data_IF_700795085854
#
_entry.id   IF_700795085854
#
_cell.length_a   1.000
_cell.length_b   1.000
_cell.length_c   1.000
_cell.angle_alpha   90.00
_cell.angle_beta   90.00
_cell.angle_gamma   90.00
#
_symmetry.space_group_name_H-M   'P 1'
#
loop_
_entity.id
_entity.type
_entity.pdbx_description
1 polymer ?
#
# COMPACT_ATOMS: atom_id res chain seq x y z
N UNK A 1 18.04 -1.97 -15.92
CA UNK A 1 17.03 -1.76 -15.78
C UNK A 1 17.51 -1.48 -14.23
N UNK A 2 16.90 -0.34 -13.55
CA UNK A 2 17.10 0.11 -12.16
C UNK A 2 15.87 -0.54 -11.44
N UNK A 3 15.95 -1.85 -10.15
CA UNK A 3 15.47 -2.32 -9.59
C UNK A 3 14.25 -1.49 -8.36
N UNK A 4 12.93 -2.19 -8.11
CA UNK A 4 12.23 -1.33 -7.62
C UNK A 4 11.40 -2.28 -6.96
N UNK A 5 11.33 -2.07 -5.53
CA UNK A 5 10.57 -3.02 -4.10
C UNK A 5 9.68 -2.16 -4.02
N UNK A 6 8.31 -2.25 -3.91
CA UNK A 6 6.99 -2.16 -3.09
C UNK A 6 6.94 -2.78 -1.49
N UNK A 7 6.79 -1.68 -0.83
CA UNK A 7 6.12 -2.32 0.49
C UNK A 7 4.66 -1.73 1.26
N UNK A 8 4.46 -2.64 1.15
CA UNK A 8 2.72 -2.13 1.19
C UNK A 8 1.95 -2.21 2.74
N UNK A 9 1.47 -1.51 3.42
CA UNK A 9 0.75 -1.03 4.51
C UNK A 9 -0.65 -1.70 4.25
N UNK A 10 -0.99 -3.36 4.54
CA UNK A 10 -2.11 -3.61 4.23
C UNK A 10 -3.08 -2.54 5.05
N UNK A 11 -2.78 -2.21 6.14
CA UNK A 11 -4.51 -1.77 7.24
C UNK A 11 -4.11 -0.75 6.86
N UNK A 12 -3.10 0.50 6.69
CA UNK A 12 -3.79 1.55 5.99
C UNK A 12 -3.56 2.27 5.24
N UNK A 13 -3.13 1.01 3.85
CA UNK A 13 -4.31 1.19 2.63
C UNK A 13 -5.68 0.59 2.66
N UNK A 14 -5.95 -0.38 3.56
CA UNK A 14 -7.47 -1.27 2.98
C UNK A 14 -8.49 -0.26 4.13
N UNK A 15 -8.12 1.17 5.16
CA UNK A 15 -8.88 1.69 5.67
C UNK A 15 -8.76 3.15 5.40
N UNK A 16 -7.88 3.39 4.93
CA UNK A 16 -7.44 4.24 3.86
C UNK A 16 -7.97 4.81 2.99
N UNK A 17 -8.45 3.37 1.90
CA UNK A 17 -9.24 3.82 1.38
C UNK A 17 -11.12 3.62 1.56
N UNK A 18 -11.30 2.69 2.31
CA UNK A 18 -12.39 2.34 2.66
C UNK A 18 -13.50 3.54 3.40
N UNK A 19 -12.88 4.19 4.22
CA UNK A 19 -13.18 5.23 5.32
C UNK A 19 -13.36 6.05 4.61
N UNK A 20 -12.88 6.55 3.54
CA UNK A 20 -12.53 7.88 2.77
C UNK A 20 -13.83 7.78 1.48
N UNK A 21 -14.14 6.59 1.18
CA UNK A 21 -14.88 6.11 -0.16
C UNK A 21 -16.40 6.01 0.75
N UNK A 22 -16.45 5.37 1.87
CA UNK A 22 -17.76 5.13 2.86
C UNK A 22 -18.96 5.92 2.91
N UNK A 23 -18.03 7.73 3.24
CA UNK A 23 -19.74 8.34 3.20
C UNK A 23 -20.15 8.77 2.01
N UNK A 24 -19.79 8.67 0.92
CA UNK A 24 -20.38 8.94 -0.34
C UNK A 24 -21.18 7.93 -0.53
N UNK A 25 -21.53 7.06 0.44
CA UNK A 25 -22.12 6.10 -0.22
C UNK A 25 -23.86 5.90 -0.30
N UNK A 26 -24.53 6.78 -0.07
CA UNK A 26 -25.90 7.00 0.21
C UNK A 26 -26.12 7.79 -1.01
N UNK A 27 -25.35 9.16 -1.16
CA UNK A 27 -25.44 10.09 -2.37
C UNK A 27 -25.20 9.17 -3.83
N UNK A 28 -24.12 7.49 -3.64
CA UNK A 28 -24.23 6.66 -5.13
C UNK A 28 -24.69 6.23 -5.63
N UNK A 29 -25.47 5.47 -4.22
CA UNK A 29 -26.50 4.22 -4.67
C UNK A 29 -25.49 3.30 -4.32
N UNK A 30 -24.13 3.12 -4.65
CA UNK A 30 -23.24 2.01 -4.33
C UNK A 30 -22.10 2.03 -3.69
N UNK A 31 -21.20 1.22 -3.08
CA UNK A 31 -19.88 1.39 -2.37
C UNK A 31 -18.49 1.38 -3.05
N UNK A 32 -17.99 2.64 -3.21
CA UNK A 32 -16.44 2.70 -3.71
C UNK A 32 -15.58 1.79 -2.90
N UNK A 33 -15.82 1.22 -1.75
CA UNK A 33 -15.24 0.46 -0.47
C UNK A 33 -14.11 -1.02 -1.39
N UNK A 34 -14.80 -1.28 -2.47
CA UNK A 34 -14.37 -1.93 -3.24
C UNK A 34 -12.90 -1.56 -4.58
N UNK A 35 -12.62 -0.49 -3.97
CA UNK A 35 -11.35 -0.20 -4.85
C UNK A 35 -10.28 -0.85 -3.67
N UNK A 36 -10.67 -1.10 -2.65
CA UNK A 36 -9.71 -2.32 -1.58
C UNK A 36 -9.24 -3.41 -2.24
N UNK A 37 -9.57 -4.07 -3.38
CA UNK A 37 -9.43 -4.83 -4.37
C UNK A 37 -8.56 -5.04 -5.66
N UNK A 38 -7.08 -4.36 -4.82
CA UNK A 38 -6.66 -3.82 -5.21
C UNK A 38 -5.41 -4.11 -6.11
N UNK A 39 -4.59 -4.75 -7.39
CA UNK A 39 -3.72 -5.15 -7.66
C UNK A 39 -2.17 -4.78 -7.37
N UNK A 40 -1.82 -4.45 -6.35
CA UNK A 40 -0.40 -3.57 -6.12
C UNK A 40 0.38 -3.39 -7.15
N UNK A 41 0.69 -4.60 -8.21
CA UNK A 41 1.61 -5.00 -8.90
C UNK A 41 1.21 -3.70 -10.06
N UNK A 42 -0.17 -3.69 -10.79
CA UNK A 42 -0.58 -3.02 -11.70
C UNK A 42 -0.60 -1.82 -11.13
N UNK A 43 -1.22 -1.26 -9.79
CA UNK A 43 -0.58 -0.04 -9.29
C UNK A 43 0.24 0.92 -9.32
N UNK A 44 2.11 0.42 -9.12
CA UNK A 44 2.74 0.72 -9.69
C UNK A 44 3.02 0.83 -11.39
N UNK A 45 3.22 -0.18 -11.65
CA UNK A 45 3.46 -1.06 -13.29
C UNK A 45 2.39 0.22 -14.27
N UNK A 46 1.15 0.51 -13.78
CA UNK A 46 0.62 1.16 -14.89
C UNK A 46 0.63 2.77 -14.21
N UNK A 47 0.72 3.35 -13.36
CA UNK A 47 0.73 4.55 -12.49
C UNK A 47 1.97 5.36 -11.96
N UNK A 48 3.14 4.27 -11.60
CA UNK A 48 3.72 4.93 -10.89
C UNK A 48 4.88 4.67 -11.51
N UNK A 49 5.42 3.34 -11.93
CA UNK A 49 6.76 2.75 -12.48
C UNK A 49 7.57 4.10 -13.06
N UNK A 50 8.86 4.03 -12.90
CA UNK A 50 9.62 5.27 -13.47
C UNK A 50 10.56 4.63 -14.50
N UNK A 51 10.82 5.01 -15.46
CA UNK A 51 11.64 5.03 -16.97
C UNK A 51 12.40 4.01 -16.45
N UNK A 52 12.80 3.17 -17.10
CA UNK A 52 13.91 1.98 -17.13
C UNK A 52 14.14 1.14 -15.53
N UNK A 53 12.93 0.91 -15.45
CA UNK A 53 12.89 0.59 -13.81
C UNK A 53 12.18 -0.69 -14.44
N UNK A 54 12.17 -1.95 -13.24
CA UNK A 54 11.26 -3.06 -12.73
C UNK A 54 10.92 -3.23 -11.57
N UNK A 55 9.70 -3.63 -11.38
CA UNK A 55 8.90 -3.58 -10.12
C UNK A 55 9.54 -5.11 -9.75
N UNK A 56 10.36 -5.45 -8.73
CA UNK A 56 11.46 -6.40 -8.54
C UNK A 56 10.49 -7.75 -7.38
N UNK A 57 10.04 -6.86 -6.55
CA UNK A 57 8.81 -7.81 -5.22
C UNK A 57 8.08 -6.78 -4.40
N UNK A 58 7.41 -7.66 -4.19
CA UNK A 58 5.82 -6.43 -3.22
C UNK A 58 6.20 -7.17 -2.26
N UNK A 59 6.04 -6.34 -1.09
CA UNK A 59 6.37 -6.68 0.23
C UNK A 59 5.00 -6.14 0.93
N UNK A 60 3.68 -6.96 1.69
CA UNK A 60 2.62 -7.09 1.74
C UNK A 60 2.69 -6.95 3.55
N UNK A 61 2.60 -6.36 4.48
CA UNK A 61 2.31 -6.15 5.33
C UNK A 61 1.25 -6.45 6.36
N UNK A 62 0.52 -7.59 6.70
CA UNK A 62 -0.70 -7.40 7.23
C UNK A 62 -0.60 -8.48 8.63
N UNK A 63 -1.59 -8.63 9.43
CA UNK A 63 -1.45 -9.13 10.69
C UNK A 63 -3.26 -10.42 10.59
N UNK A 64 -3.11 -11.70 10.41
CA UNK A 64 -4.21 -12.58 10.69
C UNK A 64 -4.25 -12.45 11.68
N UNK A 65 -5.87 -12.36 11.77
CA UNK A 65 -7.05 -11.82 12.76
C UNK A 65 -7.54 -13.56 13.54
N UNK A 66 -6.36 -13.70 14.52
CA UNK A 66 -7.02 -14.85 15.22
C UNK A 66 -8.45 -14.99 15.64
N UNK A 67 -9.22 -16.41 15.42
CA UNK A 67 -10.72 -16.43 15.54
C UNK A 67 -11.01 -16.16 17.15
N UNK A 68 -10.47 -16.47 18.21
CA UNK A 68 -10.80 -16.04 19.20
C UNK A 68 -10.77 -14.21 19.18
N UNK A 69 -9.94 -13.72 18.06
CA UNK A 69 -10.13 -11.89 18.57
C UNK A 69 -11.07 -11.65 17.74
N UNK A 70 -11.76 -12.54 16.95
CA UNK A 70 -12.56 -11.61 16.03
C UNK A 70 -14.00 -10.81 16.29
N UNK A 71 -14.08 -9.80 15.60
CA UNK A 71 -15.01 -8.53 16.23
C UNK A 71 -16.54 -8.79 15.36
N UNK A 72 -15.98 -9.81 14.43
CA UNK A 72 -17.36 -10.60 13.10
C UNK A 72 -16.83 -11.84 13.17
N UNK A 73 -18.09 -12.90 12.72
CA UNK A 73 -17.75 -13.99 12.77
C UNK A 73 -17.47 -14.38 10.71
N UNK A 74 -17.67 -13.41 9.94
CA UNK A 74 -17.07 -13.35 8.84
C UNK A 74 -15.68 -12.90 8.70
N UNK A 75 -14.70 -12.58 9.70
CA UNK A 75 -13.74 -11.26 9.56
C UNK A 75 -12.51 -12.00 8.89
N UNK A 76 -12.43 -13.25 9.39
CA UNK A 76 -11.67 -14.40 9.29
C UNK A 76 -11.72 -14.37 7.91
N UNK A 77 -12.74 -15.11 7.27
CA UNK A 77 -12.97 -15.24 5.98
C UNK A 77 -12.52 -14.52 5.16
N UNK A 78 -13.10 -13.09 5.13
CA UNK A 78 -12.70 -12.26 4.43
C UNK A 78 -11.10 -11.65 4.47
N UNK A 79 -10.69 -11.96 5.55
CA UNK A 79 -9.16 -12.08 5.83
C UNK A 79 -8.57 -13.26 4.64
N UNK A 80 -8.81 -14.22 4.75
CA UNK A 80 -8.54 -15.50 4.31
C UNK A 80 -8.54 -15.36 2.58
N UNK A 81 -10.01 -14.94 2.10
CA UNK A 81 -10.48 -14.92 0.94
C UNK A 81 -9.24 -13.58 0.25
N UNK A 82 -9.21 -12.53 0.88
CA UNK A 82 -7.97 -11.45 0.99
C UNK A 82 -6.78 -11.93 0.31
N UNK A 83 -6.25 -12.78 1.46
CA UNK A 83 -4.91 -13.47 1.36
C UNK A 83 -4.83 -14.16 0.25
N UNK A 84 -5.28 -15.14 -0.15
CA UNK A 84 -5.42 -15.87 -1.55
C UNK A 84 -5.60 -14.89 -3.11
N UNK A 85 -6.12 -14.14 -2.87
CA UNK A 85 -6.62 -13.02 -3.82
C UNK A 85 -5.04 -12.32 -4.45
N UNK A 86 -4.49 -11.86 -3.31
CA UNK A 86 -3.50 -11.22 -2.89
C UNK A 86 -1.84 -11.93 -3.16
N UNK A 87 -2.03 -13.38 -3.18
CA UNK A 87 -0.92 -14.81 -3.85
C UNK A 87 -1.32 -14.43 -5.16
N UNK A 88 -2.02 -14.10 -5.84
CA UNK A 88 -2.04 -14.13 -7.76
C UNK A 88 -1.00 -12.83 -8.08
N UNK A 89 -1.11 -11.77 -7.26
CA UNK A 89 -0.58 -10.77 -7.42
C UNK A 89 1.30 -11.26 -7.42
N UNK A 90 1.28 -11.50 -8.92
CA UNK A 90 2.82 -11.37 -9.38
C UNK A 90 3.98 -11.00 -8.02
N UNK A 91 5.06 -11.88 -7.71
CA UNK A 91 5.87 -11.30 -6.86
C UNK A 91 5.55 -10.22 -5.41
N UNK A 92 3.97 -11.17 -4.70
CA UNK A 92 4.01 -9.82 -3.57
C UNK A 92 4.47 -11.36 -2.53
N UNK A 93 4.81 -10.51 -1.62
CA UNK A 93 5.53 -11.79 -0.23
C UNK A 93 4.32 -11.25 0.95
N UNK A 94 3.62 -11.85 1.85
CA UNK A 94 3.05 -10.92 2.62
C UNK A 94 3.88 -11.52 3.93
N UNK A 95 3.75 -10.05 4.97
CA UNK A 95 4.81 -10.08 6.17
C UNK A 95 3.88 -10.29 7.50
N UNK A 96 3.67 -11.49 8.29
CA UNK A 96 2.84 -11.42 9.37
C UNK A 96 3.26 -10.61 10.40
N UNK A 97 2.79 -9.86 10.84
CA UNK A 97 2.36 -9.20 12.48
C UNK A 97 1.65 -9.77 13.29
N UNK A 98 1.40 -9.49 14.16
CA UNK A 98 0.03 -10.65 15.36
C UNK A 98 -0.86 -9.45 16.05
N UNK A 99 -2.27 -9.86 16.07
CA UNK A 99 -3.28 -9.58 17.19
C UNK A 99 -2.79 -9.98 18.54
N UNK A 100 -2.93 -8.78 19.33
CA UNK A 100 -2.96 -9.35 21.05
C UNK A 100 -4.51 -8.64 21.57
N UNK A 101 -4.67 -9.33 22.66
CA UNK A 101 -5.93 -8.81 23.82
C UNK A 101 -4.87 -7.37 23.79
N UNK A 102 -6.30 -6.30 24.00
CA UNK A 102 -5.45 -5.11 24.44
C UNK A 102 -6.83 -4.84 25.79
N UNK A 103 -6.60 -4.16 27.27
CA UNK A 103 -7.60 -3.71 27.53
C UNK A 103 -8.34 -2.08 27.38
N UNK A 104 -9.32 -2.28 27.20
CA UNK A 104 -9.93 -1.17 26.75
C UNK A 104 -10.59 -1.23 25.00
N UNK A 105 -9.91 -2.54 24.62
CA UNK A 105 -10.08 -2.58 23.20
C UNK A 105 -10.29 -3.95 23.15
N UNK A 106 -10.84 -4.21 22.09
CA UNK A 106 -10.96 -5.91 21.55
C UNK A 106 -9.48 -6.50 21.39
N UNK A 107 -8.69 -5.58 20.35
CA UNK A 107 -7.73 -6.03 20.33
C UNK A 107 -6.35 -4.91 19.79
N UNK A 108 -5.01 -5.59 19.89
CA UNK A 108 -4.77 -4.32 18.98
C UNK A 108 -3.23 -5.32 17.74
N UNK A 109 -3.39 -4.60 16.47
CA UNK A 109 -2.12 -5.17 15.79
C UNK A 109 -0.66 -4.68 16.69
N UNK A 110 0.28 -5.63 16.55
CA UNK A 110 1.56 -5.75 16.80
C UNK A 110 2.67 -5.96 15.69
N UNK A 111 3.63 -5.06 15.46
CA UNK A 111 4.78 -5.50 14.85
C UNK A 111 4.48 -5.08 13.14
N UNK A 112 3.63 -4.69 12.43
CA UNK A 112 3.54 -3.87 10.94
C UNK A 112 4.74 -3.32 10.97
N UNK A 113 4.83 -1.75 11.97
CA UNK A 113 5.34 -0.67 11.43
C UNK A 113 6.77 -1.00 11.46
N UNK A 114 7.35 -1.84 12.72
CA UNK A 114 8.66 -2.10 12.73
C UNK A 114 8.85 -3.52 11.54
N UNK A 115 8.25 -4.01 10.88
CA UNK A 115 8.23 -5.48 10.10
C UNK A 115 8.72 -4.44 8.47
N UNK A 116 7.88 -3.24 8.53
CA UNK A 116 8.19 -2.48 7.37
C UNK A 116 9.74 -1.76 7.57
N UNK A 117 9.86 -0.72 8.73
CA UNK A 117 11.44 -0.34 8.84
C UNK A 117 12.25 -1.37 8.53
N UNK A 118 12.35 -2.76 9.01
CA UNK A 118 13.26 -3.84 8.91
C UNK A 118 13.52 -3.80 7.70
N UNK A 119 12.07 -4.36 6.97
CA UNK A 119 11.97 -4.65 5.92
C UNK A 119 12.89 -4.24 4.52
N UNK A 120 12.26 -2.68 4.87
CA UNK A 120 12.93 -1.46 3.86
C UNK A 120 14.50 -1.42 4.27
N UNK A 121 15.14 -1.56 5.02
CA UNK A 121 16.81 -1.30 5.65
C UNK A 121 17.25 -2.51 5.39
N UNK A 122 16.66 -3.63 5.61
CA UNK A 122 17.24 -4.64 5.06
C UNK A 122 17.73 -4.77 3.30
N UNK A 123 15.97 -4.62 2.66
CA UNK A 123 16.47 -4.76 1.43
C UNK A 123 17.60 -3.43 0.69
N UNK A 124 17.14 -2.55 1.39
CA UNK A 124 17.96 -1.11 1.16
C UNK A 124 20.06 -1.11 1.75
N UNK A 125 20.51 -2.29 2.64
CA UNK A 125 21.90 -1.93 2.80
C UNK A 125 22.24 -3.42 1.58
N UNK A 126 21.25 -4.67 1.90
CA UNK A 126 21.70 -5.52 0.96
C UNK A 126 21.56 -5.24 -0.58
N UNK A 127 21.08 -3.79 -0.98
CA UNK A 127 20.90 -3.06 -2.44
C UNK A 127 20.12 -3.70 -3.71
N UNK A 128 18.97 -4.78 -3.10
CA UNK A 128 18.21 -4.94 -3.38
C UNK A 128 17.12 -4.44 -4.09
N UNK A 129 16.75 -2.20 -3.63
CA UNK A 129 16.54 -1.73 -4.92
C UNK A 129 17.31 -0.48 -4.83
N UNK A 130 16.95 0.42 -6.00
CA UNK A 130 17.41 1.44 -6.74
C UNK A 130 15.86 2.47 -5.76
N UNK A 131 15.12 2.23 -6.60
CA UNK A 131 13.52 3.21 -6.38
C UNK A 131 12.78 1.85 -4.92
N UNK A 132 12.40 2.56 -3.85
CA UNK A 132 11.70 2.13 -3.05
C UNK A 132 10.34 2.77 -2.95
N UNK A 133 9.02 2.46 -3.37
CA UNK A 133 7.60 2.20 -3.19
C UNK A 133 7.21 2.41 -1.70
N UNK A 134 6.44 2.74 -0.91
CA UNK A 134 5.93 2.82 0.35
C UNK A 134 4.21 3.03 0.50
N UNK A 135 3.47 2.42 0.29
CA UNK A 135 2.07 2.66 -0.04
C UNK A 135 1.55 2.72 1.66
N UNK A 136 1.86 3.92 2.10
CA UNK A 136 1.15 4.39 3.75
C UNK A 136 1.21 5.29 3.67
N UNK A 137 0.12 5.83 4.36
CA UNK A 137 -0.20 7.36 4.93
C UNK A 137 0.37 7.61 6.65
N UNK A 138 0.86 6.43 7.19
CA UNK A 138 1.55 6.65 8.57
C UNK A 138 3.14 7.28 8.53
N UNK A 139 2.82 8.15 9.55
CA UNK A 139 3.61 9.13 9.96
C UNK A 139 5.15 8.33 10.51
N UNK A 140 4.58 7.66 11.10
CA UNK A 140 5.57 6.55 12.13
C UNK A 140 7.04 6.32 11.07
N UNK A 141 6.38 6.08 9.76
CA UNK A 141 7.64 5.50 8.87
C UNK A 141 8.33 6.43 8.37
N UNK A 142 8.23 7.77 8.66
CA UNK A 142 9.05 8.84 8.07
C UNK A 142 10.36 8.36 8.31
N UNK A 143 11.33 7.98 10.35
CA UNK A 143 12.24 8.03 10.61
C UNK A 143 12.60 6.62 8.89
N UNK A 144 11.95 5.47 8.81
CA UNK A 144 12.35 4.20 7.71
C UNK A 144 12.98 4.82 6.54
N UNK A 145 11.73 5.88 6.07
CA UNK A 145 11.79 6.82 4.59
C UNK A 145 12.97 7.56 4.69
N UNK A 146 13.28 8.16 5.90
CA UNK A 146 14.65 9.36 5.54
C UNK A 146 15.95 8.12 5.86
N UNK A 147 15.60 7.27 6.22
CA UNK A 147 17.14 6.67 6.87
C UNK A 147 17.46 5.60 5.19
N UNK A 148 16.33 5.01 4.62
CA UNK A 148 16.72 3.92 3.32
C UNK A 148 17.16 5.40 2.45
N UNK A 149 16.69 6.81 2.42
CA UNK A 149 16.75 7.53 1.43
C UNK A 149 18.59 8.21 1.48
N UNK A 150 18.92 8.83 2.59
CA UNK A 150 19.35 9.27 3.09
C UNK A 150 20.86 8.70 4.14
N UNK A 151 20.70 7.53 4.84
CA UNK A 151 21.52 7.22 5.58
C UNK A 151 22.51 6.25 5.40
N UNK A 152 21.43 5.01 4.36
CA UNK A 152 22.49 4.22 3.88
C UNK A 152 23.84 4.29 3.05
N UNK A 153 24.66 3.80 2.62
CA UNK A 153 26.01 3.94 2.14
C UNK A 153 25.72 4.39 0.46
N UNK A 154 24.60 3.59 -0.10
CA UNK A 154 24.19 4.04 -1.69
C UNK A 154 22.80 5.05 -1.54
N UNK A 155 22.50 5.81 -1.94
CA UNK A 155 21.83 6.72 -1.82
C UNK A 155 20.16 6.29 -2.57
N UNK A 156 19.07 5.99 -2.13
CA UNK A 156 18.26 5.00 -2.31
C UNK A 156 17.16 6.38 -2.74
N UNK A 157 16.39 6.21 -4.18
CA UNK A 157 15.18 6.77 -4.08
C UNK A 157 14.01 6.22 -4.04
N UNK A 158 13.18 6.91 -2.72
CA UNK A 158 11.91 6.56 -2.28
C UNK A 158 10.48 7.28 -2.48
N UNK A 159 9.39 6.82 -3.08
CA UNK A 159 8.22 7.19 -3.48
C UNK A 159 7.38 6.72 -2.43
N UNK A 160 6.83 7.71 -1.52
CA UNK A 160 5.36 7.63 -0.48
C UNK A 160 3.94 7.61 -1.46
N UNK A 161 3.64 6.44 -1.57
CA UNK A 161 1.99 6.52 -1.98
C UNK A 161 1.22 6.68 -0.75
N UNK A 162 -0.09 7.75 -0.81
CA UNK A 162 -0.79 7.96 0.84
C UNK A 162 -2.20 7.74 -0.05
N UNK A 163 -2.96 6.55 1.01
CA UNK A 163 -3.86 6.00 0.41
C UNK A 163 -5.02 7.39 0.51
N UNK A 164 -6.43 7.83 0.26
CA UNK A 164 -6.96 8.69 -0.22
C UNK A 164 -7.52 9.79 1.15
N UNK A 165 -7.54 8.87 2.51
CA UNK A 165 -8.04 9.18 3.44
C UNK A 165 -6.84 10.44 3.99
N UNK A 166 -6.21 10.46 3.50
CA UNK A 166 -4.86 11.09 3.67
C UNK A 166 -4.34 12.60 2.77
N UNK A 167 -4.22 13.14 2.65
CA UNK A 167 -3.91 13.93 1.57
C UNK A 167 -2.31 13.72 1.37
N UNK A 168 -0.99 14.39 0.66
CA UNK A 168 -0.05 14.27 0.30
C UNK A 168 1.09 15.03 1.21
N UNK A 169 0.27 16.50 1.84
CA UNK A 169 0.82 17.72 2.38
C UNK A 169 0.23 17.26 3.64
N UNK A 170 -0.65 16.97 4.38
CA UNK A 170 -0.26 15.93 5.75
C UNK A 170 0.70 15.20 5.56
N UNK A 171 1.35 14.23 4.84
CA UNK A 171 2.80 13.38 5.06
C UNK A 171 4.00 14.01 4.93
N UNK A 172 3.96 14.65 4.02
CA UNK A 172 5.03 16.06 3.73
C UNK A 172 5.27 16.92 5.20
N UNK A 173 4.60 17.37 5.97
CA UNK A 173 5.03 18.93 7.01
C UNK A 173 5.41 17.67 8.24
N UNK A 174 5.17 16.43 8.38
CA UNK A 174 6.13 15.83 9.67
C UNK A 174 7.19 16.01 9.30
N UNK A 175 7.14 14.98 8.03
CA UNK A 175 8.90 14.30 6.82
C UNK A 175 9.53 15.83 6.85
N UNK A 176 8.91 17.04 6.58
CA UNK A 176 9.84 17.89 6.14
C UNK A 176 10.51 18.51 7.68
N UNK A 177 9.29 18.55 8.88
CA UNK A 177 10.02 18.73 10.33
C UNK A 177 11.24 17.61 10.44
N UNK A 178 10.75 16.12 10.31
CA UNK A 178 11.99 15.27 10.82
C UNK A 178 13.43 15.54 9.75
N UNK A 179 13.08 16.04 9.12
CA UNK A 179 14.70 16.32 8.33
C UNK A 179 15.49 17.43 8.74
N UNK A 180 14.72 18.18 9.18
CA UNK A 180 15.32 19.35 9.56
C UNK A 180 15.90 19.01 10.77
N UNK A 181 15.45 18.68 11.83
CA UNK A 181 16.00 18.10 12.97
C UNK A 181 17.20 17.00 12.48
N UNK A 182 16.87 16.16 11.59
CA UNK A 182 17.93 14.67 11.08
C UNK A 182 19.22 15.80 10.71
N UNK A 183 19.03 16.51 9.88
CA UNK A 183 20.07 17.58 9.21
C UNK A 183 20.76 18.02 10.27
N UNK A 184 20.19 18.68 11.75
CA UNK A 184 21.38 19.16 12.47
C UNK A 184 21.97 18.23 12.95
N UNK A 185 21.74 16.80 13.69
CA UNK A 185 22.30 15.73 14.36
C UNK A 185 23.35 14.99 13.37
N UNK A 186 23.21 14.73 11.91
CA UNK A 186 24.05 13.80 10.96
C UNK A 186 24.76 14.90 9.90
N UNK A 187 25.84 14.52 9.30
CA UNK A 187 26.25 14.99 8.11
C UNK A 187 25.57 14.58 6.96
N UNK A 188 24.72 15.30 6.17
CA UNK A 188 24.47 14.89 4.41
C UNK A 188 25.19 15.19 3.93
N UNK A 189 25.59 14.34 2.79
CA UNK A 189 25.91 14.61 1.60
C UNK A 189 25.17 14.57 0.33
N UNK A 190 24.87 15.68 0.52
CA UNK A 190 23.46 16.12 -0.92
C UNK A 190 23.93 15.82 -2.26
N UNK A 191 22.95 14.70 -2.52
CA UNK A 191 23.21 14.20 -4.22
C UNK A 191 22.53 14.88 -5.33
N UNK A 192 20.99 14.62 -4.87
CA UNK A 192 19.94 14.59 -6.03
C UNK A 192 19.22 15.37 -5.08
N UNK A 193 18.40 15.95 -5.66
CA UNK A 193 16.62 17.39 -5.28
C UNK A 193 15.85 16.43 -5.45
N UNK A 194 15.83 15.37 -5.53
CA UNK A 194 14.41 14.35 -5.91
C UNK A 194 14.67 12.90 -4.79
N UNK A 195 14.57 13.01 -3.73
CA UNK A 195 15.04 11.32 -3.27
C UNK A 195 14.07 10.77 -2.66
N UNK A 196 13.14 12.09 -2.20
CA UNK A 196 11.95 11.16 -1.74
C UNK A 196 10.73 12.28 -2.58
N UNK A 197 10.09 11.02 -2.88
CA UNK A 197 8.42 11.95 -3.08
C UNK A 197 7.31 11.65 -2.58
N UNK A 198 6.37 11.99 -2.28
CA UNK A 198 5.27 12.25 -1.54
C UNK A 198 3.45 12.24 -3.02
N UNK A 199 3.08 11.10 -3.26
CA UNK A 199 1.78 11.17 -4.20
C UNK A 199 0.63 10.65 -3.58
N UNK A 200 -0.25 11.39 -3.86
CA UNK A 200 -1.65 10.50 -3.20
C UNK A 200 -2.34 9.70 -4.19
N UNK A 201 -3.60 8.64 -3.48
CA UNK A 201 -4.04 7.52 -4.46
C UNK A 201 -5.18 8.57 -4.80
N UNK A 202 -5.35 8.28 -6.06
CA UNK A 202 -6.80 9.00 -6.62
C UNK A 202 -7.80 8.13 -6.64
N UNK A 203 -8.96 8.28 -7.13
CA UNK A 203 -10.00 6.97 -7.52
C UNK A 203 -9.80 6.69 -8.95
N UNK A 204 -9.34 7.38 -9.69
CA UNK A 204 -8.96 6.76 -10.91
C UNK A 204 -8.15 5.92 -10.85
N UNK A 205 -6.89 6.14 -10.08
CA UNK A 205 -5.68 5.39 -10.02
C UNK A 205 -6.39 3.96 -9.93
N UNK A 206 -7.10 4.09 -8.47
CA UNK A 206 -7.09 2.62 -7.72
C UNK A 206 -8.16 1.54 -8.87
N UNK A 207 -9.42 3.04 -9.31
CA UNK A 207 -10.17 1.95 -10.87
C UNK A 207 -9.52 1.53 -11.41
N UNK A 208 -8.56 2.25 -11.80
CA UNK A 208 -7.42 1.29 -12.89
C UNK A 208 -6.37 0.14 -12.40
N UNK A 209 -6.37 0.14 -11.12
CA UNK A 209 -5.58 -0.73 -10.53
C UNK A 209 -6.02 -2.23 -10.00
N UNK A 210 -7.60 -2.25 -10.39
CA UNK A 210 -8.19 -3.41 -9.54
C UNK A 210 -7.79 -5.17 -10.33
N UNK A 211 -7.42 -5.76 -9.18
CA UNK A 211 -7.26 -7.09 -9.46
C UNK A 211 -8.61 -7.62 -10.23
N UNK A 212 -8.51 -8.36 -11.15
CA UNK A 212 -9.37 -9.52 -12.01
C UNK A 212 -10.82 -10.31 -10.80
N UNK A 213 -11.92 -10.12 -11.25
CA UNK A 213 -12.93 -10.34 -10.66
C UNK A 213 -12.94 -11.52 -10.01
N UNK A 214 -12.77 -12.41 -11.50
CA UNK A 214 -12.56 -13.87 -11.62
C UNK A 214 -11.17 -14.71 -11.43
N UNK A 215 -10.77 -14.89 -10.14
CA UNK A 215 -9.65 -15.23 -9.89
C UNK A 215 -9.96 -17.18 -9.61
N UNK A 216 -9.83 -17.94 -9.38
CA UNK A 216 -10.11 -19.11 -9.33
C UNK A 216 -9.98 -20.21 -8.04
N UNK A 217 -9.45 -19.80 -6.99
CA UNK A 217 -9.46 -20.03 -6.18
C UNK A 217 -9.85 -18.77 -5.09
N UNK A 218 -10.17 -17.37 -5.34
CA UNK A 218 -10.46 -16.33 -4.79
C UNK A 218 -10.87 -15.07 -5.27
N UNK A 219 -12.59 -15.64 -5.66
CA UNK A 219 -13.03 -14.77 -6.88
C UNK A 219 -13.61 -13.24 -5.83
N UNK A 220 -13.52 -12.10 -6.29
CA UNK A 220 -14.05 -11.05 -5.66
C UNK A 220 -15.45 -10.93 -5.88
N UNK A 221 -15.82 -10.90 -3.85
CA UNK A 221 -16.73 -10.83 -3.35
C UNK A 221 -18.18 -10.06 -4.03
N UNK A 222 -19.46 -10.10 -4.13
CA UNK A 222 -19.97 -9.20 -4.36
C UNK A 222 -19.89 -7.81 -4.02
N UNK A 223 -19.71 -7.95 -2.92
CA UNK A 223 -19.59 -6.54 -1.79
C UNK A 223 -18.78 -5.52 -2.11
N UNK A 224 -17.17 -6.25 -2.92
CA UNK A 224 -16.47 -5.32 -3.06
C UNK A 224 -16.45 -5.24 -4.82
N UNK A 225 -17.72 -5.38 -5.76
CA UNK A 225 -17.75 -5.86 -7.39
C UNK A 225 -18.47 -3.85 -7.25
N UNK A 226 -17.81 -3.27 -8.46
CA UNK A 226 -18.09 -2.32 -8.28
C UNK A 226 -18.81 -2.07 -9.51
N UNK A 227 -20.22 -1.09 -10.05
CA UNK A 227 -21.29 -1.62 -10.73
C UNK A 227 -20.61 -1.20 -12.43
N UNK A 228 -21.01 -1.93 -13.51
CA UNK A 228 -20.35 -1.52 -14.76
C UNK A 228 -20.23 -0.48 -15.47
N UNK A 229 -21.30 0.74 -15.12
CA UNK A 229 -21.43 1.74 -15.61
C UNK A 229 -20.46 2.92 -14.29
N UNK A 230 -19.76 2.33 -13.51
CA UNK A 230 -18.67 2.83 -12.97
C UNK A 230 -17.59 2.55 -13.73
N UNK A 231 -17.33 1.44 -13.98
CA UNK A 231 -16.14 0.68 -14.70
C UNK A 231 -16.09 1.46 -16.21
N UNK A 232 -17.10 1.57 -16.60
CA UNK A 232 -17.02 1.64 -18.05
C UNK A 232 -16.41 3.42 -17.93
N UNK A 233 -16.51 4.13 -16.75
CA UNK A 233 -16.33 5.87 -17.08
C UNK A 233 -14.92 5.92 -16.53
N UNK A 234 -14.75 4.64 -15.34
CA UNK A 234 -13.19 5.25 -14.62
C UNK A 234 -12.28 4.13 -14.86
N UNK A 235 -12.50 2.83 -15.62
CA UNK A 235 -11.47 2.20 -15.98
C UNK A 235 -11.11 2.38 -17.40
N UNK A 236 -9.47 2.11 -17.74
CA UNK A 236 -9.41 1.94 -19.38
C UNK A 236 -10.01 0.41 -19.18
N UNK A 237 -10.40 0.46 -20.58
CA UNK A 237 -11.26 -1.22 -21.50
C UNK A 237 -10.36 -2.20 -21.08
N UNK A 238 -8.80 -1.91 -21.27
CA UNK A 238 -7.74 -3.32 -21.29
C UNK A 238 -7.45 -3.68 -19.77
N UNK A 239 -8.28 -2.78 -18.69
CA UNK A 239 -8.15 -2.92 -17.00
C UNK A 239 -9.06 -3.31 -16.75
N UNK A 240 -10.30 -3.25 -17.21
CA UNK A 240 -11.47 -3.80 -16.06
C UNK A 240 -11.22 -5.18 -15.84
N UNK A 241 -11.54 -5.28 -14.47
CA UNK A 241 -11.56 -6.24 -13.61
C UNK A 241 -12.88 -7.03 -13.49
N UNK A 242 -13.87 -6.70 -14.61
CA UNK A 242 -15.26 -7.85 -14.93
C UNK A 242 -14.97 -8.50 -16.11
N UNK A 243 -13.63 -7.76 -17.04
CA UNK A 243 -13.65 -8.33 -18.23
C UNK A 243 -12.55 -9.56 -18.24
N UNK A 244 -11.94 -10.57 -19.19
CA UNK A 244 -10.95 -11.43 -19.05
C UNK A 244 -9.62 -10.77 -19.35
N UNK A 245 -8.74 -10.82 -19.42
CA UNK A 245 -7.40 -9.97 -19.54
C UNK A 245 -7.30 -11.03 -20.77
N UNK A 246 -6.86 -10.45 -21.89
CA UNK A 246 -6.28 -10.51 -23.16
C UNK A 246 -4.31 -11.14 -22.99
#
# INVERSE_FOLDING_TARGET
>A
MRKAVLYVDGFNFYYGVRNHFKPGQPQRGFSLSGLVWCDFRALIERHFLEPDTELERIRYFTAPVPKSLEARAEEHERYELWLRAACHIRGLQPIFGYYRPKPGALREEKETDVNIAVEMLLDGVAGHFDTAYLLSGDTDQIPAVAAVAFRLPKQKRVRVLVPPLQDAESWKTPYLEYMRGLKQRFEFRQREPRQVDVLALTEKVLANSLLPYELPDAPCPPYWRLPERYLETMCAPAWRPDRPRA
#
